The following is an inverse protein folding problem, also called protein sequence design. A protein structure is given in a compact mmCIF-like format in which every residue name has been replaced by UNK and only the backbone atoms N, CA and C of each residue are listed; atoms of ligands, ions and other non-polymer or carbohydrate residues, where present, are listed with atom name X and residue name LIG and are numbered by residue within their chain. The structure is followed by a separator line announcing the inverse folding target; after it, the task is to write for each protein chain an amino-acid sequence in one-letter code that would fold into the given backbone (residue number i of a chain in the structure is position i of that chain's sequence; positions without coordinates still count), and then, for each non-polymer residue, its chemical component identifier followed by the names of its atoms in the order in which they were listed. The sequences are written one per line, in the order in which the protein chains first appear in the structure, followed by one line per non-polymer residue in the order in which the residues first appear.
data_IF_312172202397
#
_entry.id   IF_312172202397
#
_cell.length_a   1.000
_cell.length_b   1.000
_cell.length_c   1.000
_cell.angle_alpha   90.00
_cell.angle_beta   90.00
_cell.angle_gamma   90.00
#
_symmetry.space_group_name_H-M   'P 1'
#
loop_
_entity.id
_entity.type
_entity.pdbx_description
1 polymer ?
#
# COMPACT_ATOMS: atom_id res chain seq x y z
N UNK A 1 28.81 35.15 8.60
CA UNK A 1 28.08 34.21 9.89
C UNK A 1 27.42 33.58 8.27
N UNK A 2 28.42 32.30 7.68
CA UNK A 2 28.07 31.73 6.39
C UNK A 2 27.01 30.37 7.04
N UNK A 3 25.44 30.73 6.17
CA UNK A 3 24.60 29.40 6.37
C UNK A 3 25.25 28.34 6.35
N UNK A 4 25.50 27.32 7.20
CA UNK A 4 25.91 26.16 7.38
C UNK A 4 24.56 25.65 6.33
N UNK A 5 24.33 25.12 5.28
CA UNK A 5 23.03 24.57 4.41
C UNK A 5 23.63 23.11 5.50
N UNK A 6 22.19 22.48 5.53
CA UNK A 6 21.98 20.89 6.58
C UNK A 6 22.36 20.16 5.30
N UNK A 7 24.27 19.22 5.99
CA UNK A 7 23.78 18.27 4.87
C UNK A 7 22.87 17.58 4.71
N UNK A 8 21.86 17.47 4.18
CA UNK A 8 20.64 16.24 4.24
C UNK A 8 21.22 14.86 3.59
N UNK A 9 21.96 14.22 4.32
CA UNK A 9 22.12 12.89 4.10
C UNK A 9 20.97 11.98 3.67
N UNK A 10 21.11 12.35 2.50
CA UNK A 10 20.15 11.31 1.36
C UNK A 10 20.13 10.19 0.51
N UNK A 11 20.88 9.31 0.65
CA UNK A 11 21.08 8.16 0.30
C UNK A 11 20.08 7.04 0.56
N UNK A 12 19.37 8.02 1.63
CA UNK A 12 18.09 6.87 2.83
C UNK A 12 17.17 6.39 1.20
N UNK A 13 17.34 5.66 1.07
CA UNK A 13 15.84 4.75 0.01
C UNK A 13 15.16 3.74 0.56
N UNK A 14 15.07 3.74 1.68
CA UNK A 14 14.33 2.89 3.11
C UNK A 14 13.95 3.71 3.79
N UNK A 15 12.92 3.81 4.14
CA UNK A 15 12.19 4.63 5.47
C UNK A 15 11.09 3.45 5.86
N UNK A 16 11.06 3.37 6.70
CA UNK A 16 10.20 2.14 7.93
C UNK A 16 9.40 3.18 9.46
N UNK A 17 8.07 3.50 9.52
CA UNK A 17 7.75 4.58 10.36
C UNK A 17 6.77 3.70 11.04
N UNK A 18 6.82 2.75 12.09
CA UNK A 18 5.90 1.91 12.81
C UNK A 18 4.96 2.16 13.99
N UNK A 19 4.20 2.01 14.24
CA UNK A 19 3.29 2.52 15.02
C UNK A 19 3.22 3.63 15.75
N UNK A 20 3.21 4.92 14.57
CA UNK A 20 2.92 6.48 14.95
C UNK A 20 1.96 6.84 14.61
N UNK A 21 1.13 7.50 15.93
CA UNK A 21 -0.16 8.05 15.90
C UNK A 21 -0.60 9.18 15.64
N UNK A 22 0.33 9.71 15.38
CA UNK A 22 0.35 11.82 14.76
C UNK A 22 1.22 11.91 13.50
N UNK A 23 1.56 10.84 12.77
CA UNK A 23 2.14 10.98 11.19
C UNK A 23 1.54 11.95 10.75
N UNK A 24 1.08 13.65 11.14
CA UNK A 24 0.54 14.44 10.35
C UNK A 24 1.13 14.97 9.04
N UNK A 25 0.71 15.18 8.03
CA UNK A 25 0.68 15.50 6.52
C UNK A 25 1.92 15.96 6.58
N UNK A 26 2.21 17.44 7.82
CA UNK A 26 3.51 18.45 7.61
C UNK A 26 4.71 17.35 8.22
N UNK A 27 4.91 16.47 8.87
CA UNK A 27 6.04 15.53 8.84
C UNK A 27 5.78 14.79 7.40
N UNK A 28 4.63 13.95 7.02
CA UNK A 28 5.27 13.77 5.81
C UNK A 28 5.98 14.67 4.63
N UNK A 29 5.69 15.98 4.33
CA UNK A 29 6.43 16.84 3.99
C UNK A 29 7.34 17.08 4.26
N UNK A 30 7.91 16.69 5.64
CA UNK A 30 9.40 17.11 6.20
C UNK A 30 10.25 15.77 5.63
N UNK A 31 9.87 14.76 5.66
CA UNK A 31 10.26 13.62 5.31
C UNK A 31 10.57 13.73 3.66
N UNK A 32 9.94 14.00 2.96
CA UNK A 32 9.77 13.99 1.31
C UNK A 32 11.10 15.04 1.26
N UNK A 33 11.01 15.69 1.71
CA UNK A 33 11.66 17.05 1.34
C UNK A 33 13.52 16.89 2.10
N UNK A 34 13.31 15.67 3.50
CA UNK A 34 14.89 15.36 3.21
C UNK A 34 14.99 13.71 3.13
N UNK A 35 14.29 13.11 2.02
CA UNK A 35 14.29 12.18 1.87
C UNK A 35 13.52 12.02 0.58
N UNK A 36 14.48 12.12 -0.82
CA UNK A 36 13.88 12.58 -1.91
C UNK A 36 13.92 11.49 -3.14
N UNK A 37 14.47 10.11 -2.45
CA UNK A 37 14.71 9.02 -3.14
C UNK A 37 14.28 7.55 -2.43
N UNK A 38 13.04 7.83 -1.39
CA UNK A 38 12.65 7.08 -1.19
C UNK A 38 12.05 5.66 -2.43
N UNK A 39 12.66 4.13 -2.24
CA UNK A 39 12.54 3.23 -3.00
C UNK A 39 11.18 2.19 -2.17
N UNK A 40 11.49 2.45 -0.46
CA UNK A 40 10.60 1.13 0.11
C UNK A 40 10.15 2.32 1.33
N UNK A 41 9.14 2.40 1.45
CA UNK A 41 8.29 3.13 2.28
C UNK A 41 7.41 2.02 2.82
N UNK A 42 7.43 2.33 4.56
CA UNK A 42 6.48 1.36 5.46
C UNK A 42 5.94 2.72 6.46
N UNK A 43 4.81 2.36 6.62
CA UNK A 43 3.84 3.34 7.85
C UNK A 43 2.88 2.66 8.44
N UNK A 44 3.45 1.22 9.06
CA UNK A 44 2.89 -0.11 8.96
C UNK A 44 2.21 0.85 10.66
N UNK A 45 0.67 0.47 10.65
CA UNK A 45 0.42 1.15 12.13
C UNK A 45 0.72 2.12 12.40
N UNK A 46 0.72 3.35 11.49
CA UNK A 46 0.59 4.66 11.72
C UNK A 46 -0.41 5.23 10.84
N UNK A 47 -0.81 6.56 12.09
CA UNK A 47 -1.80 7.19 11.50
C UNK A 47 -1.64 8.56 11.61
N UNK A 48 -2.62 9.55 10.96
CA UNK A 48 -2.72 11.11 11.63
C UNK A 48 -2.33 11.58 10.07
N UNK A 49 -2.15 10.96 8.63
CA UNK A 49 -2.20 11.66 7.35
C UNK A 49 -3.23 11.02 6.49
N UNK A 50 -3.16 12.30 5.72
CA UNK A 50 -4.72 12.19 4.44
C UNK A 50 -4.66 11.91 3.07
N UNK A 51 -5.12 11.78 2.52
CA UNK A 51 -5.00 11.64 1.24
C UNK A 51 -3.93 12.60 0.73
N UNK A 52 -4.04 13.54 1.07
CA UNK A 52 -2.87 14.73 0.50
C UNK A 52 -1.49 14.04 0.86
N UNK A 53 -1.32 13.25 1.61
CA UNK A 53 0.08 13.09 2.30
C UNK A 53 0.04 11.76 1.07
N UNK A 54 -0.53 11.02 1.03
CA UNK A 54 -0.30 10.03 -0.17
C UNK A 54 -0.03 10.40 -1.50
N UNK A 55 -0.93 11.84 -2.19
CA UNK A 55 -0.80 12.31 -3.35
C UNK A 55 0.32 12.91 -3.66
N UNK A 56 0.89 13.21 -1.98
CA UNK A 56 2.72 14.21 -2.54
C UNK A 56 3.43 12.89 -2.17
N UNK A 57 3.23 11.67 -1.86
CA UNK A 57 4.64 10.64 -1.68
C UNK A 57 4.14 9.88 -3.32
N UNK A 58 3.06 9.61 -3.82
CA UNK A 58 3.23 9.46 -5.20
C UNK A 58 3.87 10.54 -6.42
N UNK A 59 3.59 11.58 -5.98
CA UNK A 59 4.44 13.00 -7.03
C UNK A 59 5.79 12.94 -6.61
N UNK A 60 6.49 12.39 -5.20
CA UNK A 60 7.90 12.24 -5.03
C UNK A 60 8.42 11.38 -4.90
N UNK A 61 8.12 9.65 -5.45
CA UNK A 61 8.59 8.72 -4.98
C UNK A 61 7.94 7.78 -6.50
N UNK A 62 8.51 8.80 -7.42
CA UNK A 62 8.16 7.56 -8.99
C UNK A 62 8.84 6.37 -8.65
N UNK A 63 9.82 6.14 -8.32
CA UNK A 63 10.84 4.96 -8.09
C UNK A 63 10.04 3.47 -7.34
N UNK A 64 9.43 3.96 -6.76
CA UNK A 64 8.73 3.28 -5.48
C UNK A 64 8.15 2.27 -5.59
N UNK A 65 8.87 1.06 -4.81
CA UNK A 65 8.44 -0.43 -5.31
C UNK A 65 8.15 -1.03 -4.43
N UNK A 66 8.16 -0.22 -3.09
CA UNK A 66 7.46 -0.83 -1.70
C UNK A 66 7.08 0.45 -1.16
N UNK A 67 5.23 -0.27 -0.95
CA UNK A 67 4.61 0.20 -0.27
C UNK A 67 3.70 -0.53 1.04
N UNK A 68 4.48 0.20 2.36
CA UNK A 68 3.37 -0.73 3.71
C UNK A 68 2.32 0.34 4.32
N UNK A 69 0.88 0.40 4.09
CA UNK A 69 -0.19 0.98 4.86
C UNK A 69 -0.90 0.02 5.82
N UNK A 70 -0.78 -0.72 6.01
CA UNK A 70 -1.30 -1.93 7.03
C UNK A 70 -1.62 -1.07 8.56
N UNK A 71 -2.65 -1.52 8.76
CA UNK A 71 -3.26 -0.59 9.99
C UNK A 71 -4.59 -1.88 10.55
N UNK A 72 -3.69 -2.63 11.47
CA UNK A 72 -4.30 -4.24 12.27
C UNK A 72 -4.80 -3.80 13.32
N UNK A 73 -4.71 -2.20 13.59
CA UNK A 73 -5.20 -1.77 15.46
C UNK A 73 -6.82 -1.62 15.67
N UNK A 74 -7.15 -1.63 14.46
CA UNK A 74 -8.88 -1.62 13.69
C UNK A 74 -9.77 -2.90 15.16
N UNK A 75 -9.20 -3.58 16.15
CA UNK A 75 -10.18 -3.97 17.58
C UNK A 75 -10.11 -3.21 18.25
N UNK A 76 -9.40 -1.90 18.82
CA UNK A 76 -9.03 -1.11 19.95
C UNK A 76 -9.83 0.79 19.81
N UNK A 77 -9.38 1.09 18.62
CA UNK A 77 -9.78 2.51 19.02
C UNK A 77 -9.78 2.68 17.03
N UNK A 78 -11.69 3.01 17.18
CA UNK A 78 -11.86 4.20 16.19
C UNK A 78 -11.20 5.28 16.50
N UNK A 79 -10.19 5.78 15.54
CA UNK A 79 -9.86 7.04 15.51
C UNK A 79 -10.94 7.92 14.90
N UNK A 80 -11.95 8.44 15.66
CA UNK A 80 -12.88 9.79 15.21
C UNK A 80 -12.01 10.68 14.81
N UNK A 81 -10.87 10.75 14.29
CA UNK A 81 -9.81 11.63 13.18
C UNK A 81 -10.41 11.53 11.54
N UNK A 82 -10.98 12.89 11.39
CA UNK A 82 -11.16 13.03 9.68
C UNK A 82 -10.20 13.46 9.28
N UNK A 83 -8.98 12.97 8.79
CA UNK A 83 -7.90 12.11 8.63
C UNK A 83 -7.46 10.76 8.09
N UNK A 84 -8.95 10.02 8.01
CA UNK A 84 -7.86 8.53 7.88
C UNK A 84 -7.72 8.64 6.10
N UNK A 85 -6.53 7.82 5.57
CA UNK A 85 -6.94 7.24 3.91
C UNK A 85 -7.82 6.47 3.73
N UNK A 86 -8.80 6.59 2.45
CA UNK A 86 -9.93 6.41 2.00
C UNK A 86 -9.28 5.89 0.32
N UNK A 87 -10.62 5.87 -0.24
CA UNK A 87 -10.13 5.38 -1.94
C UNK A 87 -9.27 6.55 -2.69
N UNK A 88 -9.80 7.58 -3.02
CA UNK A 88 -9.37 8.79 -3.42
C UNK A 88 -7.41 8.51 -2.98
N UNK A 89 -6.87 8.64 -1.48
CA UNK A 89 -5.34 8.18 -1.51
C UNK A 89 -4.59 7.30 -1.92
N UNK A 90 -5.62 5.96 -2.01
CA UNK A 90 -5.19 4.68 -2.41
C UNK A 90 -4.95 5.10 -4.34
N UNK A 91 -5.94 5.66 -5.02
CA UNK A 91 -6.00 5.85 -6.22
C UNK A 91 -4.97 6.92 -6.48
N UNK A 92 -4.60 8.17 -5.21
CA UNK A 92 -3.55 8.97 -5.63
C UNK A 92 -2.17 8.18 -5.99
N UNK A 93 -2.10 6.97 -5.41
CA UNK A 93 -0.81 6.01 -5.89
C UNK A 93 -1.22 5.12 -6.94
N UNK A 94 -2.08 5.30 -7.44
CA UNK A 94 -2.36 4.04 -8.95
C UNK A 94 -1.80 5.11 -10.13
N UNK A 95 -1.17 4.37 -10.75
CA UNK A 95 -0.43 5.12 -12.50
C UNK A 95 1.15 5.91 -11.36
N UNK A 96 1.46 6.84 -10.58
CA UNK A 96 2.46 7.47 -10.48
C UNK A 96 3.35 6.61 -9.30
N UNK A 97 3.23 5.49 -8.64
CA UNK A 97 4.26 4.35 -8.41
C UNK A 97 3.79 3.03 -9.37
N UNK A 98 3.81 2.92 -10.69
CA UNK A 98 3.37 1.90 -11.66
C UNK A 98 4.66 0.73 -11.32
N UNK A 99 5.72 0.94 -10.80
CA UNK A 99 7.03 0.16 -10.25
C UNK A 99 7.08 -0.37 -9.25
N UNK A 100 5.64 -0.19 -8.79
CA UNK A 100 5.32 -1.31 -7.34
C UNK A 100 5.47 -2.59 -7.48
N UNK A 101 6.86 -3.28 -6.65
CA UNK A 101 6.73 -4.62 -6.33
C UNK A 101 5.90 -5.46 -5.50
N UNK A 102 5.61 -4.82 -4.22
CA UNK A 102 5.35 -4.97 -2.94
C UNK A 102 4.44 -4.08 -2.04
N UNK A 103 2.99 -4.83 -1.82
CA UNK A 103 2.27 -3.77 -1.93
C UNK A 103 1.18 -4.04 -0.53
N UNK A 104 0.97 -3.95 0.89
CA UNK A 104 0.32 -4.27 1.46
C UNK A 104 -0.31 -3.21 2.51
N UNK A 105 -2.11 -3.62 1.65
CA UNK A 105 -3.01 -2.79 2.76
C UNK A 105 -4.02 -3.56 3.38
N UNK A 106 -3.70 -4.54 4.42
CA UNK A 106 -3.82 -5.12 4.71
C UNK A 106 -5.12 -4.49 6.24
N UNK A 107 -6.20 -4.92 6.76
CA UNK A 107 -6.91 -4.65 7.71
C UNK A 107 -7.69 -3.15 7.13
N UNK A 108 -7.45 -2.20 6.00
CA UNK A 108 -8.26 -1.19 5.52
C UNK A 108 -9.78 -1.31 5.11
N UNK A 109 -10.44 -1.51 5.76
CA UNK A 109 -11.68 -1.79 5.52
C UNK A 109 -12.62 -0.98 4.99
N UNK A 110 -11.73 0.61 5.18
CA UNK A 110 -12.20 1.56 4.11
C UNK A 110 -12.37 1.90 2.63
N UNK A 111 -11.25 1.25 2.27
CA UNK A 111 -10.69 0.82 0.66
C UNK A 111 -12.15 0.15 0.14
N UNK A 112 -12.38 0.76 -0.70
CA UNK A 112 -13.43 -0.37 -1.88
C UNK A 112 -12.85 -1.24 -2.78
N UNK A 113 -13.22 -1.93 -2.89
CA UNK A 113 -13.05 -3.16 -4.01
C UNK A 113 -12.82 -2.40 -5.61
N UNK A 114 -13.35 -1.54 -5.76
CA UNK A 114 -13.12 -0.66 -6.67
C UNK A 114 -11.84 -0.26 -6.95
N UNK A 115 -11.48 0.44 -5.45
CA UNK A 115 -9.74 1.07 -5.44
C UNK A 115 -8.64 0.55 -5.28
N UNK A 116 -9.28 -0.73 -4.82
CA UNK A 116 -8.27 -2.13 -4.69
C UNK A 116 -8.06 -2.65 -6.07
N UNK A 117 -9.05 -2.90 -6.82
CA UNK A 117 -8.73 -3.56 -7.97
C UNK A 117 -7.84 -2.01 -9.20
N UNK A 118 -8.40 -0.92 -9.01
CA UNK A 118 -7.94 -0.11 -9.50
C UNK A 118 -5.93 0.11 -9.56
N UNK A 119 -5.40 -0.27 -8.04
CA UNK A 119 -4.10 -0.28 -7.60
C UNK A 119 -3.68 -1.29 -8.37
N UNK A 120 -3.96 -2.38 -8.36
CA UNK A 120 -4.01 -3.59 -8.37
C UNK A 120 -3.71 -3.47 -9.91
N UNK A 121 -4.53 -3.07 -11.08
CA UNK A 121 -4.34 -3.02 -12.31
C UNK A 121 -3.05 -1.81 -12.78
N UNK A 122 -3.01 -1.02 -12.01
CA UNK A 122 -1.98 -0.03 -12.39
C UNK A 122 -0.46 -0.29 -11.53
N UNK A 123 -0.39 -1.66 -11.23
CA UNK A 123 0.71 -1.97 -10.94
C UNK A 123 1.50 -3.20 -11.20
N UNK A 124 1.36 -3.54 -12.67
CA UNK A 124 1.42 -4.91 -13.11
C UNK A 124 2.67 -5.72 -12.83
N UNK A 125 3.62 -5.10 -11.93
CA UNK A 125 4.95 -5.43 -11.28
C UNK A 125 4.78 -6.15 -9.84
N UNK A 126 3.89 -5.97 -8.94
CA UNK A 126 3.58 -6.00 -7.81
C UNK A 126 4.16 -8.05 -8.07
N UNK A 127 4.71 -8.10 -7.42
CA UNK A 127 5.35 -9.86 -7.02
C UNK A 127 4.75 -10.26 -5.40
N UNK A 128 4.66 -8.98 -4.31
CA UNK A 128 3.96 -9.63 -3.27
C UNK A 128 2.57 -8.53 -2.91
N UNK A 129 1.50 -8.69 -2.36
CA UNK A 129 0.43 -8.34 -2.17
C UNK A 129 -0.77 -9.15 -1.01
N UNK A 130 -0.56 -8.29 0.04
CA UNK A 130 -1.38 -8.00 1.23
C UNK A 130 -2.71 -7.54 0.99
N UNK A 131 -3.26 -8.46 1.22
CA UNK A 131 -5.36 -7.78 1.33
C UNK A 131 -5.91 -8.12 2.14
N UNK A 132 -5.42 -9.13 3.90
CA UNK A 132 -6.01 -10.03 4.78
C UNK A 132 -6.94 -8.66 5.35
N UNK A 133 -7.38 -9.28 5.72
CA UNK A 133 -8.68 -8.26 6.42
C UNK A 133 -9.48 -7.30 5.45
N UNK A 134 -9.10 -7.45 4.42
CA UNK A 134 -9.87 -5.68 3.43
C UNK A 134 -11.01 -6.56 2.88
N UNK A 135 -12.31 -6.03 2.54
CA UNK A 135 -14.31 -6.54 1.82
C UNK A 135 -13.31 -6.64 0.24
N UNK A 136 -12.86 -7.73 0.30
CA UNK A 136 -12.67 -7.85 -1.53
C UNK A 136 -13.47 -9.18 -1.72
N UNK A 137 -14.07 -10.13 -3.12
CA UNK A 137 -14.49 -10.77 -3.55
C UNK A 137 -13.67 -11.25 -4.67
N UNK A 138 -14.42 -12.35 -5.30
CA UNK A 138 -13.92 -13.09 -6.39
C UNK A 138 -13.76 -11.99 -7.43
N UNK A 139 -14.04 -11.19 -7.76
CA UNK A 139 -13.88 -9.75 -8.78
C UNK A 139 -12.41 -9.01 -8.62
N UNK A 140 -11.76 -9.28 -7.48
CA UNK A 140 -10.33 -9.08 -6.88
C UNK A 140 -9.49 -10.57 -7.35
N UNK A 141 -9.96 -11.31 -7.09
CA UNK A 141 -8.79 -12.23 -7.55
C UNK A 141 -9.39 -12.20 -9.29
N UNK A 142 -9.81 -12.42 -9.76
CA UNK A 142 -9.85 -11.95 -11.45
C UNK A 142 -9.28 -11.28 -11.64
N UNK A 143 -9.20 -9.86 -11.52
CA UNK A 143 -8.47 -8.42 -12.00
C UNK A 143 -6.48 -9.05 -11.32
N UNK A 144 -6.89 -9.22 -10.37
CA UNK A 144 -4.92 -10.16 -10.03
C UNK A 144 -4.33 -10.88 -10.79
N UNK A 145 -5.32 -12.14 -11.28
CA UNK A 145 -4.95 -12.79 -12.22
C UNK A 145 -4.85 -12.02 -13.92
N UNK A 146 -5.36 -11.62 -14.03
CA UNK A 146 -5.45 -10.49 -15.33
C UNK A 146 -4.08 -9.74 -15.64
N UNK A 147 -4.12 -8.51 -14.33
CA UNK A 147 -3.03 -7.41 -14.15
C UNK A 147 -1.36 -8.21 -13.16
N UNK A 148 -1.76 -9.06 -12.61
CA UNK A 148 -0.06 -9.09 -11.82
C UNK A 148 0.02 -10.30 -12.32
N UNK A 149 0.56 -10.69 -13.45
CA UNK A 149 0.91 -12.03 -13.92
C UNK A 149 2.58 -12.45 -13.21
N UNK A 150 3.17 -11.65 -12.65
CA UNK A 150 4.43 -11.79 -11.87
C UNK A 150 4.22 -12.01 -10.12
N UNK A 151 2.87 -12.10 -10.12
CA UNK A 151 2.80 -12.71 -8.00
C UNK A 151 2.96 -13.90 -7.71
N UNK A 152 3.90 -13.43 -6.61
CA UNK A 152 4.40 -14.66 -6.18
C UNK A 152 3.90 -14.49 -4.94
N UNK A 153 3.67 -14.00 -3.90
CA UNK A 153 2.60 -14.19 -2.77
C UNK A 153 1.41 -13.04 -2.57
N UNK A 154 0.81 -13.49 -2.42
CA UNK A 154 -0.83 -13.43 -1.83
C UNK A 154 -1.27 -14.01 -0.77
N UNK A 155 -1.43 -13.13 0.33
CA UNK A 155 -2.46 -12.94 1.74
C UNK A 155 -3.85 -12.66 1.66
N UNK A 156 -4.87 -13.68 1.80
CA UNK A 156 -6.49 -13.30 2.17
C UNK A 156 -6.50 -13.82 3.20
N UNK A 157 -6.04 -14.04 4.53
CA UNK A 157 -6.22 -13.92 5.68
C UNK A 157 -7.63 -13.24 5.84
N UNK A 158 -8.87 -13.62 6.25
CA UNK A 158 -10.03 -12.91 6.71
C UNK A 158 -11.06 -12.69 5.70
N UNK A 159 -10.45 -12.69 4.34
CA UNK A 159 -11.10 -12.22 2.99
C UNK A 159 -12.31 -13.64 2.95
N UNK A 160 -13.54 -13.51 4.05
CA UNK A 160 -13.97 -14.26 3.58
C UNK A 160 -15.48 -14.60 2.54
N UNK A 161 -15.58 -13.51 1.40
CA UNK A 161 -15.91 -13.49 0.49
C UNK A 161 -15.34 -13.76 -0.64
N UNK A 162 -14.21 -14.58 -0.87
CA UNK A 162 -13.64 -15.37 -2.00
C UNK A 162 -14.00 -16.65 -2.08
N UNK A 163 -14.28 -17.52 -3.22
CA UNK A 163 -14.61 -18.61 -3.50
C UNK A 163 -13.40 -19.26 -3.42
N UNK A 164 -13.65 -21.08 -2.90
CA UNK A 164 -12.07 -21.54 -3.11
C UNK A 164 -11.57 -21.43 -4.93
N UNK A 165 -12.96 -21.60 -5.91
CA UNK A 165 -13.01 -21.54 -7.28
C UNK A 165 -12.21 -20.59 -7.74
N UNK A 166 -12.71 -19.61 -7.31
CA UNK A 166 -11.98 -18.37 -7.85
C UNK A 166 -10.01 -18.22 -7.43
N UNK A 167 -9.54 -18.76 -6.12
CA UNK A 167 -8.35 -19.20 -6.04
C UNK A 167 -7.68 -19.92 -7.25
N UNK A 168 -8.29 -21.14 -7.27
CA UNK A 168 -7.57 -22.51 -7.73
C UNK A 168 -7.61 -21.84 -9.47
N UNK A 169 -8.71 -20.75 -9.90
CA UNK A 169 -8.65 -20.60 -11.22
C UNK A 169 -7.24 -19.50 -10.95
N UNK A 170 -7.17 -18.53 -10.57
CA UNK A 170 -6.10 -17.75 -9.84
C UNK A 170 -4.64 -18.92 -9.97
N UNK A 171 -4.19 -19.92 -9.19
CA UNK A 171 -3.25 -20.82 -9.52
C UNK A 171 -3.28 -21.27 -10.71
N UNK A 172 -3.81 -21.82 -11.13
CA UNK A 172 -4.19 -22.83 -12.80
C UNK A 172 -3.31 -21.48 -13.72
N UNK A 173 -4.00 -20.24 -13.72
CA UNK A 173 -3.16 -18.94 -14.53
C UNK A 173 -1.33 -18.59 -13.76
N UNK A 174 -1.34 -19.05 -12.59
CA UNK A 174 -0.38 -18.21 -12.15
C UNK A 174 0.48 -19.74 -11.55
N UNK A 175 0.63 -21.03 -11.69
CA UNK A 175 1.53 -21.73 -11.10
C UNK A 175 2.40 -22.03 -9.87
N UNK A 176 2.84 -20.42 -9.84
CA UNK A 176 4.05 -20.06 -9.36
C UNK A 176 3.80 -19.83 -7.85
N UNK A 177 2.51 -18.80 -7.98
CA UNK A 177 1.72 -18.03 -6.70
C UNK A 177 1.66 -18.61 -5.67
N UNK A 178 2.18 -18.41 -4.48
CA UNK A 178 1.96 -18.87 -2.71
C UNK A 178 0.62 -17.71 -2.83
N UNK A 179 -0.20 -18.84 -2.01
CA UNK A 179 -1.56 -17.84 -1.44
C UNK A 179 -1.13 -18.35 -0.29
N UNK A 180 -2.01 -17.71 0.99
CA UNK A 180 -1.89 -17.63 2.30
C UNK A 180 -3.42 -17.77 2.26
N UNK A 181 -3.49 -18.31 3.00
CA UNK A 181 -5.12 -18.64 4.12
C UNK A 181 -6.08 -19.43 2.77
N UNK A 182 -5.64 -20.18 1.79
CA UNK A 182 -6.76 -21.26 1.17
C UNK A 182 -6.28 -22.30 0.67
#
# INVERSE_FOLDING_TARGET
RGKQTPVYCSNVTHLEISYYHSLLDKKIISIVHSCPNIIHLSFINSIGFSNRALELIAGSYPNLKYLNLCDDRSGCFRSFSDREVDDEGLTAIANPCYNLEYLNISYRIYFSEKSICNIIYSCPKLQHLNLSFCKITDITIKEIASSCLNLKYLNLEGCYKISKEAVDQLVSLNPHIHVKNF
#
